data_IF_793045154937
#
_entry.id   IF_793045154937
#
_cell.length_a   1.000
_cell.length_b   1.000
_cell.length_c   1.000
_cell.angle_alpha   90.00
_cell.angle_beta   90.00
_cell.angle_gamma   90.00
#
_symmetry.space_group_name_H-M   'P 1'
#
loop_
_entity.id
_entity.type
_entity.pdbx_description
1 polymer ?
#
# COMPACT_ATOMS: atom_id res chain seq x y z
N UNK A 1 9.48 -9.65 -36.87
CA UNK A 1 10.28 -9.92 -35.36
C UNK A 1 9.60 -8.56 -34.07
N UNK A 2 8.20 -8.87 -33.88
CA UNK A 2 7.58 -8.01 -32.80
C UNK A 2 7.31 -8.70 -32.02
N UNK A 3 7.57 -10.07 -31.73
CA UNK A 3 7.10 -10.81 -30.81
C UNK A 3 7.85 -10.82 -29.82
N UNK A 4 9.57 -10.77 -29.15
CA UNK A 4 9.59 -11.36 -28.27
C UNK A 4 10.07 -10.35 -27.38
N UNK A 5 9.55 -9.24 -27.35
CA UNK A 5 9.54 -7.78 -26.36
C UNK A 5 8.99 -8.12 -25.07
N UNK A 6 7.98 -8.62 -24.99
CA UNK A 6 7.08 -7.88 -23.58
C UNK A 6 7.13 -9.81 -22.96
N UNK A 7 7.71 -10.65 -22.91
CA UNK A 7 7.41 -11.74 -22.29
C UNK A 7 8.29 -11.92 -21.17
N UNK A 8 9.40 -11.06 -21.10
CA UNK A 8 10.50 -11.10 -19.90
C UNK A 8 10.75 -9.29 -19.09
N UNK A 9 10.04 -8.24 -19.26
CA UNK A 9 10.08 -6.90 -18.98
C UNK A 9 9.66 -6.66 -17.62
N UNK A 10 9.03 -7.80 -16.83
CA UNK A 10 8.41 -7.91 -15.48
C UNK A 10 8.70 -6.80 -15.25
N UNK A 11 7.67 -5.77 -14.99
CA UNK A 11 7.59 -4.17 -14.33
C UNK A 11 9.16 -3.24 -13.69
N UNK A 12 10.05 -3.65 -14.41
CA UNK A 12 11.49 -3.25 -14.02
C UNK A 12 11.17 -2.30 -13.00
N UNK A 13 10.72 -1.27 -13.11
CA UNK A 13 9.85 0.14 -12.21
C UNK A 13 10.04 -0.43 -10.77
N UNK A 14 9.07 -1.24 -10.97
CA UNK A 14 8.27 -1.63 -9.51
C UNK A 14 9.22 -2.62 -8.90
N UNK A 15 9.75 -3.43 -9.60
CA UNK A 15 10.31 -4.66 -8.96
C UNK A 15 11.55 -3.97 -8.36
N UNK A 16 12.01 -2.60 -8.77
CA UNK A 16 13.06 -1.85 -8.26
C UNK A 16 12.74 -1.09 -7.24
N UNK A 17 11.66 -0.71 -7.08
CA UNK A 17 11.04 0.07 -6.09
C UNK A 17 10.36 -0.79 -5.02
N UNK A 18 10.14 -2.55 -4.79
CA UNK A 18 9.79 -3.09 -4.42
C UNK A 18 10.88 -3.41 -3.67
N UNK A 19 12.04 -3.83 -4.34
CA UNK A 19 13.46 -3.80 -3.76
C UNK A 19 14.36 -2.90 -2.63
N UNK A 20 13.77 -1.82 -3.25
CA UNK A 20 14.84 -0.15 -3.11
C UNK A 20 13.74 -0.06 -1.36
N UNK A 21 12.44 0.01 -1.07
CA UNK A 21 11.65 -0.13 -0.15
C UNK A 21 11.65 -0.86 0.63
N UNK A 22 12.28 -1.60 1.35
CA UNK A 22 11.74 -2.56 2.62
C UNK A 22 10.90 -1.89 4.13
N UNK A 23 9.25 -2.28 3.76
CA UNK A 23 8.40 -1.88 4.41
C UNK A 23 8.43 -1.87 6.07
N UNK A 24 9.30 -3.38 6.22
CA UNK A 24 9.25 -4.01 7.40
C UNK A 24 10.55 -3.24 8.04
N UNK A 25 11.16 -2.38 7.29
CA UNK A 25 12.71 -1.49 7.95
C UNK A 25 11.80 -0.29 8.61
N UNK A 26 10.77 -0.10 8.22
CA UNK A 26 10.22 1.38 7.67
C UNK A 26 9.61 1.57 8.85
N UNK A 27 8.47 0.66 9.39
CA UNK A 27 6.98 0.12 10.22
C UNK A 27 7.47 -0.44 11.29
N UNK A 28 7.46 -0.44 12.43
CA UNK A 28 8.40 -0.87 13.78
C UNK A 28 7.01 -1.70 13.91
N UNK A 29 7.67 -2.77 14.04
CA UNK A 29 6.88 -4.29 15.06
C UNK A 29 5.71 -3.93 15.65
N UNK A 30 5.84 -3.00 16.79
CA UNK A 30 5.34 -2.52 17.93
C UNK A 30 3.67 -2.12 17.29
N UNK A 31 3.85 -0.65 15.82
CA UNK A 31 3.32 -0.44 15.84
C UNK A 31 2.08 -1.10 14.72
N UNK A 32 2.92 -2.42 13.89
CA UNK A 32 2.02 -3.44 12.97
C UNK A 32 1.26 -4.10 14.60
N UNK A 33 1.97 -4.40 15.46
CA UNK A 33 0.71 -5.17 16.45
C UNK A 33 0.08 -4.29 16.76
N UNK A 34 0.22 -2.55 17.10
CA UNK A 34 -0.78 -2.06 17.85
C UNK A 34 -1.73 -2.09 16.19
N UNK A 35 -1.29 -1.81 15.14
CA UNK A 35 -2.56 -1.74 13.98
C UNK A 35 -3.49 -3.03 13.86
N UNK A 36 -2.70 -4.42 14.13
CA UNK A 36 -3.29 -5.46 14.33
C UNK A 36 -3.97 -5.94 15.28
N UNK A 37 -4.39 -5.31 16.48
CA UNK A 37 -4.68 -5.65 17.82
C UNK A 37 -5.93 -5.90 17.75
N UNK A 38 -6.62 -6.71 18.16
CA UNK A 38 -8.20 -7.15 17.95
C UNK A 38 -9.14 -6.15 18.93
N UNK A 39 -9.76 -5.80 17.69
CA UNK A 39 -10.98 -4.93 18.24
C UNK A 39 -12.62 -5.57 18.27
N UNK A 40 -12.10 -6.77 18.17
CA UNK A 40 -13.36 -7.73 18.10
C UNK A 40 -13.88 -8.39 16.48
N UNK A 41 -12.95 -7.98 15.72
CA UNK A 41 -13.33 -8.42 13.94
C UNK A 41 -12.48 -8.94 13.28
N UNK A 42 -12.31 -10.12 12.74
CA UNK A 42 -10.77 -10.27 11.87
C UNK A 42 -10.68 -8.95 10.86
N UNK A 43 -9.91 -8.41 10.83
CA UNK A 43 -9.54 -7.32 9.96
C UNK A 43 -8.74 -8.31 8.82
N UNK A 44 -9.66 -8.43 7.93
CA UNK A 44 -8.78 -8.68 6.67
C UNK A 44 -7.52 -7.69 6.46
N UNK A 45 -6.21 -8.46 6.40
CA UNK A 45 -4.74 -7.31 6.35
C UNK A 45 -4.86 -6.21 4.93
N UNK A 46 -4.60 -5.37 4.96
CA UNK A 46 -4.21 -4.32 4.26
C UNK A 46 -3.19 -2.86 4.43
N UNK A 47 -2.70 -3.73 5.26
CA UNK A 47 -1.13 -2.43 6.01
C UNK A 47 -0.71 -2.12 4.83
N UNK A 48 0.25 -2.93 4.74
CA UNK A 48 1.05 -3.28 3.54
C UNK A 48 0.33 -2.62 2.29
N UNK A 49 -0.28 -3.46 1.47
CA UNK A 49 -1.28 -3.07 0.47
C UNK A 49 -1.42 -2.04 0.76
N UNK A 50 -2.52 -0.96 1.62
CA UNK A 50 -2.93 0.37 1.26
C UNK A 50 -1.49 1.24 1.48
N UNK A 51 -0.17 0.86 2.64
CA UNK A 51 0.51 1.38 2.34
C UNK A 51 1.41 2.08 0.64
N UNK A 52 2.31 0.90 -0.03
CA UNK A 52 2.04 0.50 -1.37
C UNK A 52 1.42 1.22 -1.76
N UNK A 53 0.08 1.27 -1.90
CA UNK A 53 -0.83 2.18 -2.83
C UNK A 53 -0.61 3.46 -2.59
N UNK A 54 -0.04 4.24 -1.60
CA UNK A 54 0.13 5.08 -1.33
C UNK A 54 1.67 5.85 -1.79
N UNK A 55 2.74 4.70 -1.41
CA UNK A 55 3.85 5.23 -2.31
C UNK A 55 3.52 5.45 -3.26
N UNK A 56 3.11 4.82 -3.99
CA UNK A 56 2.27 4.79 -5.98
C UNK A 56 2.14 6.27 -5.79
N UNK A 57 0.74 6.68 -5.40
CA UNK A 57 0.56 8.08 -5.38
C UNK A 57 0.91 8.83 -5.30
N UNK A 58 2.08 8.71 -4.55
CA UNK A 58 2.93 9.55 -4.06
C UNK A 58 4.27 10.21 -4.94
N UNK A 59 5.02 8.73 -5.66
CA UNK A 59 5.82 8.73 -6.53
C UNK A 59 5.10 9.63 -8.16
N UNK A 60 4.05 8.89 -8.51
CA UNK A 60 3.74 9.40 -9.82
C UNK A 60 2.61 10.35 -9.68
N UNK A 61 2.98 10.96 -8.26
CA UNK A 61 2.21 12.58 -8.58
C UNK A 61 0.56 12.41 -8.56
N UNK A 62 0.11 11.44 -8.23
CA UNK A 62 -1.46 11.21 -8.23
C UNK A 62 -2.16 12.28 -7.03
N UNK A 63 -2.99 12.61 -7.73
CA UNK A 63 -3.28 13.92 -6.56
C UNK A 63 -4.86 13.33 -5.84
N UNK A 64 -5.48 12.68 -6.40
CA UNK A 64 -6.65 11.90 -5.54
C UNK A 64 -6.70 10.41 -5.28
N UNK A 65 -7.15 10.66 -4.47
CA UNK A 65 -7.20 8.60 -4.09
C UNK A 65 -8.56 8.17 -5.13
N UNK A 66 -9.52 9.01 -5.83
CA UNK A 66 -10.72 8.40 -6.68
C UNK A 66 -9.52 8.22 -8.12
N UNK A 67 -8.53 8.72 -8.09
CA UNK A 67 -7.53 8.53 -9.60
C UNK A 67 -6.67 7.58 -9.33
N UNK A 68 -6.33 7.83 -7.97
CA UNK A 68 -5.31 6.21 -7.40
C UNK A 68 -6.09 5.10 -7.76
N UNK A 69 -7.31 4.84 -7.37
CA UNK A 69 -8.47 3.62 -7.49
C UNK A 69 -8.77 3.40 -9.01
N UNK A 70 -8.70 4.28 -9.47
CA UNK A 70 -9.08 4.04 -11.04
C UNK A 70 -7.59 3.32 -11.73
N UNK A 71 -7.12 4.19 -11.44
CA UNK A 71 -5.03 3.28 -11.74
C UNK A 71 -5.53 1.57 -11.20
N UNK A 72 -5.35 1.59 -9.78
CA UNK A 72 -5.94 0.04 -9.65
C UNK A 72 -6.66 -0.55 -9.95
N UNK A 73 -7.66 -0.30 -10.44
CA UNK A 73 -8.81 -1.19 -11.15
C UNK A 73 -8.55 -1.43 -12.31
N UNK A 74 -7.61 -0.32 -13.35
CA UNK A 74 -7.25 -0.35 -14.77
C UNK A 74 -5.78 -1.58 -15.31
N UNK A 75 -5.09 -1.21 -14.07
CA UNK A 75 -3.82 -2.17 -14.07
C UNK A 75 -3.44 -3.13 -13.26
N UNK A 76 -3.17 -4.60 -13.37
CA UNK A 76 -2.97 -5.76 -12.68
C UNK A 76 -1.47 -5.87 -12.18
N UNK A 77 -0.85 -4.84 -12.92
CA UNK A 77 0.59 -4.71 -12.56
C UNK A 77 0.77 -3.98 -11.14
N UNK A 78 -0.18 -2.72 -10.70
CA UNK A 78 -0.24 -1.72 -9.91
C UNK A 78 -1.11 -2.76 -8.73
N UNK A 79 -1.95 -3.74 -9.01
CA UNK A 79 -2.98 -4.71 -7.86
C UNK A 79 -1.94 -5.81 -7.37
N UNK A 80 -1.15 -6.40 -8.07
CA UNK A 80 -0.15 -7.47 -8.25
C UNK A 80 0.96 -7.01 -6.85
N UNK A 81 1.69 -5.37 -7.34
CA UNK A 81 2.51 -5.23 -6.50
C UNK A 81 2.21 -4.64 -5.45
N UNK A 82 0.94 -4.04 -5.01
CA UNK A 82 0.32 -3.27 -3.86
C UNK A 82 0.01 -4.63 -3.05
N UNK A 83 -0.26 -5.90 -3.54
CA UNK A 83 -1.46 -6.95 -3.54
C UNK A 83 -2.59 -6.99 -2.62
N UNK A 84 -3.62 -6.47 -4.02
CA UNK A 84 -4.60 -6.37 -3.69
C UNK A 84 -5.59 -7.14 -4.33
N UNK A 85 -6.29 -8.08 -4.07
CA UNK A 85 -7.55 -8.99 -4.90
C UNK A 85 -8.22 -8.73 -4.94
N UNK A 86 -9.00 -7.33 -4.36
CA UNK A 86 -10.05 -6.56 -4.47
C UNK A 86 -9.70 -4.82 -4.19
N UNK A 87 -9.61 -4.24 -5.24
CA UNK A 87 -9.43 -2.54 -4.99
C UNK A 87 -10.01 -2.35 -3.72
N UNK A 88 -9.61 -1.37 -2.90
CA UNK A 88 -10.13 -0.76 -1.90
C UNK A 88 -11.54 0.30 -2.62
N UNK A 89 -12.26 0.42 -1.78
CA UNK A 89 -13.18 1.74 -2.34
C UNK A 89 -12.76 3.36 -1.85
N UNK A 90 -12.85 4.31 -1.92
CA UNK A 90 -12.76 5.38 -1.38
C UNK A 90 -12.59 5.45 0.14
N UNK A 91 -13.86 5.30 0.80
CA UNK A 91 -13.84 5.18 2.31
C UNK A 91 -13.57 4.24 3.14
N UNK A 92 -12.63 3.14 2.17
CA UNK A 92 -11.37 2.56 2.96
C UNK A 92 -9.97 3.05 2.88
N UNK A 93 -9.49 3.76 1.70
CA UNK A 93 -8.74 4.63 1.58
C UNK A 93 -8.92 5.86 2.70
N UNK A 94 -9.75 6.67 2.70
CA UNK A 94 -10.06 7.60 4.13
C UNK A 94 -10.16 7.18 4.99
N UNK A 95 -10.47 5.99 5.74
CA UNK A 95 -10.34 5.88 6.93
C UNK A 95 -9.17 5.10 7.64
N UNK A 96 -8.05 4.40 6.52
CA UNK A 96 -7.39 3.97 6.59
C UNK A 96 -5.83 4.99 6.39
N UNK A 97 -6.18 6.02 5.73
CA UNK A 97 -4.98 7.22 6.38
C UNK A 97 -5.51 7.71 7.67
N UNK A 98 -6.41 8.49 8.38
CA UNK A 98 -7.05 8.51 9.74
C UNK A 98 -6.64 7.29 10.53
N UNK A 99 -6.84 6.11 10.30
CA UNK A 99 -6.91 5.49 11.43
C UNK A 99 -4.92 5.32 11.83
N UNK A 100 -4.22 5.54 10.69
CA UNK A 100 -2.90 5.39 10.27
C UNK A 100 -2.37 6.33 11.18
N UNK A 101 -2.55 7.97 10.80
CA UNK A 101 -2.38 8.71 11.47
C UNK A 101 -2.38 8.25 13.30
N UNK A 102 -3.60 8.26 13.49
CA UNK A 102 -3.81 7.99 14.79
C UNK A 102 -3.05 7.01 15.64
N UNK A 103 -3.14 5.96 14.61
CA UNK A 103 -2.01 4.75 15.07
C UNK A 103 -0.07 4.93 15.59
N UNK A 104 0.41 6.69 14.35
CA UNK A 104 1.49 6.46 14.24
C UNK A 104 1.73 7.56 15.87
N UNK A 105 0.19 8.57 16.21
CA UNK A 105 0.57 9.44 16.86
C UNK A 105 0.61 8.60 18.03
N UNK A 106 -0.29 7.61 18.64
CA UNK A 106 -0.27 6.42 19.49
C UNK A 106 0.62 6.26 19.84
N UNK A 107 1.45 5.30 18.98
CA UNK A 107 3.06 5.09 18.87
C UNK A 107 4.07 5.87 19.60
N UNK A 108 4.00 7.35 18.12
CA UNK A 108 5.35 7.93 18.88
C UNK A 108 5.01 8.46 20.23
N UNK A 109 3.92 8.98 21.15
CA UNK A 109 3.50 9.46 22.52
C UNK A 109 3.60 8.16 23.16
N UNK A 110 3.72 7.22 22.78
CA UNK A 110 4.23 5.63 24.04
C UNK A 110 5.19 5.45 23.87
N UNK A 111 6.31 6.22 23.17
CA UNK A 111 7.49 5.91 22.69
C UNK A 111 8.64 7.18 23.29
N UNK A 112 8.13 7.74 23.82
CA UNK A 112 8.95 9.11 24.01
C UNK A 112 8.38 9.19 25.83
#
# INVERSE_FOLDING_TARGET
DCQNKFDNDKYQFLSLLDEAINLDEIVPVSFISHFYASTGRPRKHQLYPMLKALLIQRIFSIPTDTLLIVFLKFSQELRDFCGFDVVPDGSKFTRFKQDFFIGLTIYVRSSC
#
